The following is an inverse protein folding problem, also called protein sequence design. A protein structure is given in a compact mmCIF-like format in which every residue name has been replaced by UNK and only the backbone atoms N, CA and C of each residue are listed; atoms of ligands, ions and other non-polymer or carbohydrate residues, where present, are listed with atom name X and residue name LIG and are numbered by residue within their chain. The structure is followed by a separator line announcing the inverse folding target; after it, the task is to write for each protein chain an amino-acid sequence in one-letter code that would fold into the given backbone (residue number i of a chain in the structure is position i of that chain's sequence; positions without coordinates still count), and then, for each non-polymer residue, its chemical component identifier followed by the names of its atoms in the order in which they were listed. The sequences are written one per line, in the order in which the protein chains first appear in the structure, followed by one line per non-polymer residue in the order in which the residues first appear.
data_IF_672199047966
#
_entry.id   IF_672199047966
#
_cell.length_a   1.000
_cell.length_b   1.000
_cell.length_c   1.000
_cell.angle_alpha   90.00
_cell.angle_beta   90.00
_cell.angle_gamma   90.00
#
_symmetry.space_group_name_H-M   'P 1'
#
loop_
_entity.id
_entity.type
_entity.pdbx_description
1 polymer ?
#
# COMPACT_ATOMS: atom_id res chain seq x y z
N UNK A 1 35.81 53.96 27.25
CA UNK A 1 35.54 52.20 27.93
C UNK A 1 33.92 52.03 27.59
N UNK A 2 33.18 52.96 27.55
CA UNK A 2 31.81 52.02 27.27
C UNK A 2 31.58 51.43 26.18
N UNK A 3 32.71 52.06 25.00
CA UNK A 3 31.86 51.74 24.04
C UNK A 3 33.05 50.30 23.53
N UNK A 4 33.89 50.20 24.50
CA UNK A 4 35.06 48.87 24.23
C UNK A 4 34.33 47.97 25.21
N UNK A 5 33.41 48.34 25.98
CA UNK A 5 32.72 46.91 26.82
C UNK A 5 31.24 46.88 25.94
N UNK A 6 30.64 47.71 25.47
CA UNK A 6 29.64 47.19 24.30
C UNK A 6 30.17 46.52 23.19
N UNK A 7 31.12 46.73 22.50
CA UNK A 7 31.77 46.23 21.23
C UNK A 7 31.59 44.94 21.77
N UNK A 8 32.27 44.43 23.11
CA UNK A 8 32.85 42.80 23.14
C UNK A 8 31.43 42.40 24.03
N UNK A 9 30.51 43.05 24.44
CA UNK A 9 29.41 41.90 24.52
C UNK A 9 28.22 41.73 23.59
N UNK A 10 28.36 42.87 22.38
CA UNK A 10 27.80 42.21 21.17
C UNK A 10 28.53 41.10 20.45
N UNK A 11 29.97 40.91 20.53
CA UNK A 11 30.75 40.48 19.91
C UNK A 11 30.38 38.98 20.86
N UNK A 12 30.58 38.81 21.95
CA UNK A 12 30.10 37.80 22.65
C UNK A 12 28.37 36.96 22.54
N UNK A 13 27.41 37.79 22.11
CA UNK A 13 26.40 37.50 21.45
C UNK A 13 26.09 36.88 20.42
N UNK A 14 26.87 37.41 20.04
CA UNK A 14 26.45 36.94 17.97
C UNK A 14 27.73 35.30 18.56
N UNK A 15 28.90 35.51 19.16
CA UNK A 15 29.70 34.13 19.29
C UNK A 15 28.77 32.90 19.47
N UNK A 16 27.58 33.41 20.82
CA UNK A 16 27.05 32.51 21.21
C UNK A 16 26.08 32.12 20.28
N UNK A 17 25.23 32.88 19.95
CA UNK A 17 24.24 33.08 18.51
C UNK A 17 24.75 32.16 17.47
N UNK A 18 25.96 32.23 17.02
CA UNK A 18 26.84 30.98 16.03
C UNK A 18 26.76 29.85 16.39
N UNK A 19 27.89 29.97 17.31
CA UNK A 19 27.78 28.50 18.40
C UNK A 19 26.87 27.59 18.14
N UNK A 20 25.59 28.44 19.14
CA UNK A 20 24.39 27.44 19.21
C UNK A 20 23.71 27.38 17.90
N UNK A 21 23.54 28.25 16.66
CA UNK A 21 23.44 28.11 15.18
C UNK A 21 24.27 26.52 14.74
N UNK A 22 25.88 26.74 14.98
CA UNK A 22 26.52 25.12 15.00
C UNK A 22 26.56 24.11 15.30
N UNK A 23 26.06 23.97 16.60
CA UNK A 23 25.76 23.15 17.63
C UNK A 23 24.41 22.51 17.31
N UNK A 24 23.35 23.27 16.86
CA UNK A 24 22.38 22.76 16.48
C UNK A 24 21.85 22.39 15.29
N UNK A 25 22.73 23.03 14.41
CA UNK A 25 23.05 22.14 12.70
C UNK A 25 23.71 21.28 12.77
N UNK A 26 24.67 20.91 13.92
CA UNK A 26 25.66 19.72 13.93
C UNK A 26 24.77 18.26 14.94
N UNK A 27 23.75 18.72 15.76
CA UNK A 27 22.80 17.85 16.36
C UNK A 27 21.64 17.43 15.53
N UNK A 28 21.55 18.37 14.60
CA UNK A 28 20.41 18.27 13.75
C UNK A 28 20.93 17.28 12.66
N UNK A 29 21.80 17.54 11.91
CA UNK A 29 22.51 16.84 11.05
C UNK A 29 23.10 15.62 11.15
N UNK A 30 23.11 15.55 12.56
CA UNK A 30 23.30 13.94 12.89
C UNK A 30 22.26 12.89 12.77
N UNK A 31 21.36 13.73 13.53
CA UNK A 31 19.79 13.12 13.38
C UNK A 31 19.10 12.42 12.15
N UNK A 32 19.22 12.74 10.93
CA UNK A 32 19.09 12.05 9.54
C UNK A 32 19.88 12.11 8.92
N UNK A 33 21.14 11.83 9.39
CA UNK A 33 22.22 11.42 8.31
C UNK A 33 21.76 9.63 7.59
N UNK A 34 20.94 9.27 8.67
CA UNK A 34 20.70 7.56 7.92
C UNK A 34 20.04 8.20 6.78
N UNK A 35 18.67 9.21 6.73
CA UNK A 35 18.22 9.16 5.55
C UNK A 35 18.79 10.23 4.25
N UNK A 36 20.22 10.80 4.55
CA UNK A 36 20.98 11.44 3.33
C UNK A 36 21.88 10.45 3.02
N UNK A 37 22.49 9.73 3.37
CA UNK A 37 23.08 8.22 3.22
C UNK A 37 21.66 7.37 1.85
N UNK A 38 20.60 6.98 2.48
CA UNK A 38 19.96 6.43 1.96
C UNK A 38 19.36 7.45 0.83
N UNK A 39 19.28 8.45 0.99
CA UNK A 39 19.08 9.23 -0.78
C UNK A 39 20.13 9.33 -1.46
N UNK A 40 21.79 8.71 -0.94
CA UNK A 40 22.39 8.47 -1.69
C UNK A 40 22.95 7.49 -2.11
N UNK A 41 22.40 6.37 -1.55
CA UNK A 41 22.77 4.98 -2.08
C UNK A 41 21.72 4.68 -3.15
N UNK A 42 20.58 5.40 -2.87
CA UNK A 42 19.68 5.10 -4.26
C UNK A 42 18.75 6.50 -5.45
N UNK A 43 20.04 7.14 -5.33
CA UNK A 43 20.24 8.30 -6.63
C UNK A 43 18.94 8.90 -5.78
N UNK A 44 18.63 9.22 -4.79
CA UNK A 44 17.07 9.73 -4.39
C UNK A 44 17.12 11.35 -3.89
N UNK A 45 15.99 11.75 -3.54
CA UNK A 45 16.13 13.28 -3.19
C UNK A 45 15.83 13.25 -1.53
N UNK A 46 16.29 13.44 -0.51
CA UNK A 46 16.34 13.97 0.58
C UNK A 46 15.48 15.02 0.47
N UNK A 47 14.71 15.18 1.51
CA UNK A 47 13.21 16.44 1.93
C UNK A 47 13.21 16.66 3.17
N UNK A 48 13.40 17.67 3.81
CA UNK A 48 13.29 18.00 4.74
C UNK A 48 12.81 19.47 5.05
N UNK A 49 11.25 19.42 5.74
CA UNK A 49 10.22 20.78 5.32
C UNK A 49 9.96 21.56 6.59
N UNK A 50 11.35 21.67 7.35
CA UNK A 50 11.73 22.16 8.71
C UNK A 50 11.90 21.85 9.68
N UNK A 51 11.74 22.14 11.16
CA UNK A 51 12.17 21.45 12.32
C UNK A 51 11.12 20.32 12.94
N UNK A 52 9.88 20.76 12.27
CA UNK A 52 8.51 19.77 12.45
C UNK A 52 8.20 18.58 11.98
N UNK A 53 8.89 18.90 10.16
CA UNK A 53 8.42 17.91 9.78
C UNK A 53 9.30 16.81 9.87
N UNK A 54 8.82 15.30 10.13
CA UNK A 54 9.75 14.53 9.56
C UNK A 54 10.61 14.47 8.27
N UNK A 55 11.87 13.89 8.17
CA UNK A 55 12.62 13.72 6.92
C UNK A 55 11.81 12.97 5.94
N UNK A 56 12.20 12.89 4.84
CA UNK A 56 11.85 11.39 3.92
C UNK A 56 12.49 11.89 2.80
N UNK A 57 12.31 10.35 2.40
CA UNK A 57 13.57 10.42 1.16
C UNK A 57 12.68 9.72 0.05
N UNK A 58 12.79 10.03 -1.42
CA UNK A 58 12.34 9.75 -2.14
C UNK A 58 12.99 8.92 -3.19
N UNK A 59 12.83 8.34 -3.87
CA UNK A 59 13.58 7.72 -5.62
C UNK A 59 12.93 6.53 -6.23
N UNK A 60 13.09 6.36 -7.49
CA UNK A 60 12.33 5.17 -8.28
C UNK A 60 13.09 4.21 -8.19
N UNK A 61 11.90 3.19 -8.64
CA UNK A 61 12.75 1.57 -8.62
C UNK A 61 11.84 0.55 -9.15
N UNK A 62 12.29 0.29 -10.75
CA UNK A 62 11.44 -0.40 -10.93
C UNK A 62 9.99 -0.22 -11.78
N UNK A 63 10.19 1.20 -11.96
CA UNK A 63 9.08 1.60 -12.44
C UNK A 63 7.82 2.27 -11.35
N UNK A 64 8.11 2.03 -9.98
CA UNK A 64 7.57 2.52 -8.94
C UNK A 64 8.14 3.53 -8.45
N UNK A 65 7.77 4.59 -7.80
CA UNK A 65 8.35 5.57 -6.73
C UNK A 65 8.09 5.37 -5.18
N UNK A 66 8.95 4.86 -4.43
CA UNK A 66 9.21 4.87 -3.01
C UNK A 66 9.27 6.08 -2.45
N UNK A 67 8.79 6.01 -1.63
CA UNK A 67 9.09 7.18 -0.27
C UNK A 67 9.29 6.55 1.07
N UNK A 68 10.50 6.79 1.78
CA UNK A 68 10.36 6.44 2.81
C UNK A 68 10.90 7.95 3.93
N UNK A 69 10.68 7.47 5.30
CA UNK A 69 10.48 8.26 6.24
C UNK A 69 9.69 8.07 7.70
N UNK A 70 9.37 9.13 8.03
CA UNK A 70 8.31 8.94 9.44
C UNK A 70 7.32 8.36 9.29
N UNK A 71 6.19 7.51 9.96
CA UNK A 71 4.90 7.80 10.00
C UNK A 71 4.51 8.93 10.78
N UNK A 72 2.69 9.30 9.89
CA UNK A 72 2.48 10.49 10.89
C UNK A 72 2.07 10.07 12.31
N UNK A 73 1.78 11.10 13.04
CA UNK A 73 1.44 10.81 15.06
C UNK A 73 0.36 10.73 14.73
N UNK A 74 -0.25 9.72 15.24
CA UNK A 74 -2.01 9.60 15.21
C UNK A 74 -2.26 10.08 16.92
N UNK A 75 -3.45 11.16 16.71
CA UNK A 75 -3.92 11.85 18.21
C UNK A 75 -4.19 10.41 19.26
N UNK A 76 -3.56 10.65 20.22
CA UNK A 76 -4.25 9.58 21.28
C UNK A 76 -3.65 8.49 21.20
N UNK A 77 -2.85 8.14 20.41
CA UNK A 77 -1.49 6.69 20.09
C UNK A 77 -0.31 7.27 20.92
N UNK A 78 0.69 6.35 21.64
CA UNK A 78 1.50 6.34 22.36
C UNK A 78 2.63 7.11 21.45
N UNK A 79 3.68 7.90 21.41
CA UNK A 79 4.42 8.85 21.04
C UNK A 79 5.42 8.01 20.48
N UNK A 80 5.41 6.56 20.00
CA UNK A 80 6.61 5.69 19.24
C UNK A 80 6.80 6.37 18.06
N UNK A 81 7.80 6.47 17.63
CA UNK A 81 7.68 7.48 16.07
C UNK A 81 8.26 6.04 15.15
N UNK A 82 6.88 5.72 14.40
CA UNK A 82 7.39 4.60 13.14
C UNK A 82 8.08 5.06 11.86
N UNK A 83 8.99 3.71 11.50
CA UNK A 83 9.36 4.04 10.16
C UNK A 83 8.33 3.32 8.95
N UNK A 84 8.13 4.18 7.64
CA UNK A 84 7.42 3.63 6.96
C UNK A 84 8.27 3.67 5.44
N UNK A 85 7.91 2.69 4.63
CA UNK A 85 8.21 2.38 3.63
C UNK A 85 7.17 2.25 2.72
N UNK A 86 6.88 3.44 1.75
CA UNK A 86 5.75 3.55 0.51
C UNK A 86 6.56 2.99 -0.85
N UNK A 87 5.48 2.42 -1.00
CA UNK A 87 6.27 2.04 -2.47
C UNK A 87 5.07 2.14 -3.52
N UNK A 88 4.63 3.53 -4.43
CA UNK A 88 3.77 3.54 -5.23
C UNK A 88 3.51 3.14 -6.51
N UNK A 89 2.91 1.95 -7.04
CA UNK A 89 3.01 1.64 -8.19
C UNK A 89 2.67 2.67 -9.41
N UNK A 90 3.12 2.41 -10.50
CA UNK A 90 2.88 2.89 -11.47
C UNK A 90 1.46 3.13 -12.26
N UNK A 91 1.28 1.24 -12.00
CA UNK A 91 -0.06 1.06 -12.87
C UNK A 91 -0.85 0.19 -11.49
N UNK A 92 -2.15 0.61 -11.01
CA UNK A 92 -2.85 -0.35 -9.91
C UNK A 92 -2.70 -1.93 -10.33
N UNK A 93 -2.57 -2.13 -9.10
CA UNK A 93 -3.02 -3.53 -9.17
C UNK A 93 -4.12 -4.34 -8.21
N UNK A 94 -4.87 -4.86 -9.11
CA UNK A 94 -6.31 -5.30 -8.37
C UNK A 94 -6.10 -6.49 -7.49
N UNK A 95 -5.39 -5.90 -6.45
CA UNK A 95 -4.82 -7.10 -5.19
C UNK A 95 -4.93 -5.79 -3.71
N UNK A 96 -5.22 -6.59 -2.44
CA UNK A 96 -5.53 -6.30 -1.17
C UNK A 96 -4.86 -7.12 -0.19
N UNK A 97 -3.89 -6.93 0.23
CA UNK A 97 -3.56 -8.22 1.57
C UNK A 97 -2.86 -6.86 2.56
N UNK A 98 -3.16 -7.20 3.64
CA UNK A 98 -2.20 -7.30 5.12
C UNK A 98 -2.30 -8.33 5.67
N UNK A 99 -0.83 -8.06 6.13
CA UNK A 99 -0.38 -9.17 7.00
C UNK A 99 0.39 -8.50 7.71
N UNK A 100 -0.07 -8.68 9.58
CA UNK A 100 0.50 -8.37 10.32
C UNK A 100 0.90 -9.49 11.72
N UNK A 101 1.96 -9.90 11.90
CA UNK A 101 2.82 -10.85 13.22
C UNK A 101 1.75 -10.57 14.15
N UNK A 102 1.16 -12.03 14.18
CA UNK A 102 0.10 -12.25 15.49
C UNK A 102 0.10 -11.45 17.09
N UNK A 103 1.13 -11.01 17.49
CA UNK A 103 1.93 -10.12 18.60
C UNK A 103 1.25 -9.09 18.44
N UNK A 104 0.89 -8.09 17.13
CA UNK A 104 -0.10 -7.26 17.09
C UNK A 104 -1.33 -6.74 16.68
N UNK A 105 -1.64 -6.02 18.02
CA UNK A 105 -3.04 -5.73 18.22
C UNK A 105 -3.86 -5.60 16.80
N UNK A 106 -4.81 -6.46 16.19
CA UNK A 106 -5.36 -6.83 14.92
C UNK A 106 -6.38 -5.20 14.77
N UNK A 107 -6.32 -4.44 14.13
CA UNK A 107 -7.35 -3.62 13.64
C UNK A 107 -9.03 -3.87 14.07
N UNK A 108 -9.81 -3.33 14.94
CA UNK A 108 -10.93 -3.71 14.76
C UNK A 108 -11.67 -3.98 14.09
N UNK A 109 -11.48 -3.55 12.66
CA UNK A 109 -12.24 -4.06 12.15
C UNK A 109 -10.85 -4.71 10.74
N UNK A 110 -11.23 -5.77 10.01
CA UNK A 110 -10.71 -6.25 8.78
C UNK A 110 -11.01 -5.42 7.60
N UNK A 111 -10.13 -4.99 6.77
CA UNK A 111 -10.13 -4.55 5.16
C UNK A 111 -11.49 -4.75 5.31
N UNK A 112 -12.59 -4.17 4.64
CA UNK A 112 -13.59 -4.43 3.43
C UNK A 112 -12.91 -5.39 2.33
N UNK A 113 -14.22 -6.34 2.20
CA UNK A 113 -13.36 -7.57 0.73
C UNK A 113 -11.91 -8.44 1.26
N UNK A 114 -11.72 -8.37 2.34
CA UNK A 114 -10.53 -9.37 2.68
C UNK A 114 -11.00 -10.56 3.70
N UNK A 115 -10.44 -11.60 3.40
CA UNK A 115 -10.83 -13.13 4.07
C UNK A 115 -9.35 -13.51 4.79
N UNK A 116 -9.19 -14.39 5.56
CA UNK A 116 -7.84 -14.77 6.43
C UNK A 116 -7.30 -15.90 5.54
N UNK A 117 -6.09 -15.46 4.92
CA UNK A 117 -5.40 -16.71 4.04
C UNK A 117 -5.20 -17.39 4.84
N UNK A 118 -4.50 -18.46 4.68
CA UNK A 118 -3.30 -19.36 5.40
C UNK A 118 -2.64 -19.84 4.06
N UNK A 119 -1.15 -20.07 4.28
CA UNK A 119 -0.29 -20.23 3.57
C UNK A 119 0.33 -21.62 3.26
N UNK A 120 0.02 -22.42 4.27
CA UNK A 120 0.56 -23.81 4.44
C UNK A 120 1.63 -24.43 4.84
N UNK A 121 1.89 -23.11 5.22
CA UNK A 121 3.51 -22.81 6.48
C UNK A 121 3.74 -22.88 7.66
N UNK A 122 3.27 -23.69 8.43
CA UNK A 122 2.96 -23.65 9.46
C UNK A 122 3.80 -22.33 10.77
N UNK A 123 4.94 -22.53 10.00
CA UNK A 123 6.24 -21.48 11.39
C UNK A 123 5.24 -20.27 11.00
N UNK A 124 5.25 -19.71 9.38
CA UNK A 124 4.82 -18.29 8.98
C UNK A 124 3.34 -18.47 9.57
N UNK A 125 2.47 -19.14 9.14
CA UNK A 125 0.67 -18.94 9.82
C UNK A 125 0.31 -19.33 11.38
N UNK A 126 1.74 -19.49 11.99
CA UNK A 126 1.62 -19.23 13.64
C UNK A 126 2.39 -17.81 13.41
N UNK A 127 3.11 -17.19 13.13
CA UNK A 127 3.69 -15.84 13.23
C UNK A 127 2.87 -14.90 12.97
N UNK A 128 2.41 -14.78 11.67
CA UNK A 128 1.39 -13.83 11.00
C UNK A 128 -0.31 -14.17 10.83
N UNK A 129 -0.73 -13.03 10.54
CA UNK A 129 -2.54 -13.15 9.84
C UNK A 129 -2.08 -12.71 8.95
N UNK A 130 -2.24 -13.25 8.02
CA UNK A 130 -2.67 -12.80 6.33
C UNK A 130 -4.21 -12.63 6.30
N UNK A 131 -4.64 -11.45 5.56
CA UNK A 131 -5.75 -11.15 4.61
C UNK A 131 -6.27 -10.27 3.65
N UNK A 132 -6.80 -11.28 2.44
CA UNK A 132 -6.45 -10.61 1.28
C UNK A 132 -7.71 -10.78 0.58
N UNK A 133 -7.90 -9.97 -0.29
CA UNK A 133 -8.89 -9.93 -1.01
C UNK A 133 -9.16 -11.07 -2.34
N UNK A 134 -7.79 -12.29 -2.52
CA UNK A 134 -7.69 -12.75 -3.34
C UNK A 134 -6.31 -14.09 -2.58
N UNK A 135 -6.93 -14.82 -2.40
CA UNK A 135 -6.11 -15.73 -1.35
C UNK A 135 -5.10 -16.54 -2.20
N UNK A 136 -5.46 -17.00 -3.27
CA UNK A 136 -4.58 -17.44 -4.31
C UNK A 136 -3.66 -17.12 -5.01
N UNK A 137 -3.77 -15.69 -5.26
CA UNK A 137 -2.27 -14.88 -5.82
C UNK A 137 -1.88 -14.36 -4.27
N UNK A 138 -2.52 -14.13 -2.71
CA UNK A 138 -2.03 -14.31 -1.70
C UNK A 138 -0.71 -15.18 -1.41
N UNK A 139 -1.10 -16.42 -1.62
CA UNK A 139 -0.36 -17.72 -1.60
C UNK A 139 0.64 -17.58 -2.68
N UNK A 140 0.77 -16.71 -3.87
CA UNK A 140 1.56 -17.08 -4.79
C UNK A 140 2.52 -16.18 -4.64
N UNK A 141 2.01 -14.77 -4.24
CA UNK A 141 2.70 -13.49 -3.90
C UNK A 141 3.91 -13.39 -2.29
N UNK A 142 3.09 -14.67 -1.49
CA UNK A 142 3.94 -15.11 -0.40
C UNK A 142 4.95 -16.44 -0.48
N UNK A 143 5.68 -16.37 -1.56
CA UNK A 143 6.62 -17.16 -1.41
C UNK A 143 7.62 -17.02 -0.78
N UNK A 144 8.57 -18.55 -0.47
CA UNK A 144 9.40 -18.36 0.27
C UNK A 144 10.48 -17.29 0.51
N UNK A 145 10.86 -17.02 -0.79
CA UNK A 145 11.97 -15.48 -0.81
C UNK A 145 10.88 -14.33 -0.20
N UNK A 146 9.95 -13.95 -0.64
CA UNK A 146 8.99 -13.35 0.29
C UNK A 146 9.10 -13.42 2.34
N UNK A 147 8.50 -14.31 2.15
CA UNK A 147 8.34 -14.91 3.46
C UNK A 147 9.61 -14.47 4.35
N UNK A 148 10.65 -14.75 3.79
CA UNK A 148 11.96 -14.78 4.30
C UNK A 148 12.88 -13.39 4.43
N UNK A 149 12.05 -12.21 3.69
CA UNK A 149 12.03 -10.92 3.44
C UNK A 149 11.49 -10.32 5.09
N UNK A 150 10.24 -10.60 4.96
CA UNK A 150 9.04 -10.96 5.76
C UNK A 150 9.59 -11.02 7.51
N UNK A 151 9.99 -11.85 7.46
CA UNK A 151 10.66 -12.28 8.74
C UNK A 151 11.74 -11.76 9.21
N UNK A 152 13.12 -11.06 8.02
CA UNK A 152 14.30 -10.39 8.36
C UNK A 152 13.40 -8.93 8.91
N UNK A 153 12.31 -8.15 8.06
CA UNK A 153 11.55 -6.98 8.47
C UNK A 153 11.18 -7.29 10.12
N UNK A 154 10.91 -8.29 10.54
CA UNK A 154 10.09 -8.81 12.15
C UNK A 154 11.25 -8.77 12.83
N UNK A 155 12.54 -8.91 12.50
CA UNK A 155 13.44 -8.84 13.51
C UNK A 155 13.93 -7.62 13.26
N UNK A 156 13.62 -6.42 12.65
CA UNK A 156 13.71 -5.25 13.03
C UNK A 156 12.82 -4.26 14.10
N UNK A 157 11.78 -5.17 13.81
CA UNK A 157 10.55 -4.60 14.88
C UNK A 157 10.31 -4.72 16.36
N UNK A 158 11.24 -5.74 17.20
CA UNK A 158 10.64 -5.77 18.20
C UNK A 158 10.85 -4.32 19.20
N UNK A 159 10.03 -4.24 20.05
CA UNK A 159 8.94 -5.08 20.88
C UNK A 159 8.11 -4.38 19.82
N UNK A 160 7.61 -3.63 19.04
CA UNK A 160 6.42 -2.87 18.76
C UNK A 160 5.67 -3.25 17.65
N UNK A 161 6.53 -4.81 16.60
CA UNK A 161 5.32 -4.84 15.40
C UNK A 161 5.54 -4.39 14.17
N UNK A 162 5.37 -4.94 13.18
CA UNK A 162 5.24 -4.31 11.93
C UNK A 162 3.99 -4.79 11.18
N UNK A 163 3.20 -3.82 9.81
CA UNK A 163 2.47 -4.30 8.99
C UNK A 163 3.12 -4.27 7.71
N UNK A 164 2.30 -4.92 7.01
CA UNK A 164 2.54 -4.60 5.15
C UNK A 164 1.26 -4.78 5.25
N UNK A 165 0.97 -3.47 4.29
CA UNK A 165 -0.26 -3.37 3.78
C UNK A 165 -0.19 -3.31 2.17
N UNK A 166 -0.95 -3.63 1.30
CA UNK A 166 -1.08 -3.73 -0.22
C UNK A 166 -2.03 -3.04 -0.45
N UNK A 167 -2.55 -2.17 -1.01
CA UNK A 167 -3.86 -2.07 -2.13
C UNK A 167 -3.28 -1.60 -3.28
N UNK A 168 -4.41 -1.05 -4.25
CA UNK A 168 -4.13 -0.80 -6.13
C UNK A 168 -3.17 -0.13 -6.32
N UNK A 169 -3.04 0.66 -5.37
CA UNK A 169 -2.37 2.09 -5.05
C UNK A 169 -1.02 1.74 -4.64
N UNK A 170 -0.47 1.45 -4.04
CA UNK A 170 0.55 0.99 -2.93
C UNK A 170 1.18 -0.22 -2.12
N UNK A 171 2.17 -0.47 -2.03
CA UNK A 171 2.19 -1.45 -0.97
C UNK A 171 3.42 0.02 0.00
N UNK A 172 2.49 -0.79 1.16
CA UNK A 172 2.88 -0.09 2.97
C UNK A 172 3.67 -1.23 3.54
N UNK A 173 5.25 -0.78 3.92
CA UNK A 173 5.38 -1.57 4.99
C UNK A 173 5.80 -0.46 6.03
N UNK A 174 5.17 -0.47 7.24
CA UNK A 174 5.51 0.05 8.42
C UNK A 174 6.12 -0.79 9.32
N UNK A 175 7.45 -0.28 9.92
CA UNK A 175 7.94 -0.73 11.45
C UNK A 175 8.19 0.25 12.78
N UNK A 176 7.00 -0.50 13.53
CA UNK A 176 7.35 0.26 14.51
C UNK A 176 7.96 0.56 15.61
N UNK A 177 9.44 1.06 14.78
CA UNK A 177 10.03 1.74 15.51
C UNK A 177 10.50 3.17 14.41
N UNK A 178 11.57 3.70 15.26
CA UNK A 178 12.21 4.87 14.38
C UNK A 178 13.59 4.10 13.77
N UNK A 179 13.96 3.79 12.94
CA UNK A 179 14.97 3.36 12.51
C UNK A 179 16.30 4.16 11.32
N UNK A 180 15.41 5.74 11.75
CA UNK A 180 16.40 6.86 11.02
C UNK A 180 17.48 7.23 12.31
N UNK A 181 17.52 6.21 13.08
CA UNK A 181 18.85 6.89 14.06
C UNK A 181 19.79 6.09 13.86
N UNK A 182 19.43 4.61 12.95
CA UNK A 182 20.71 4.12 12.34
C UNK A 182 20.52 3.51 10.79
N UNK A 183 21.73 3.82 10.09
CA UNK A 183 21.57 3.91 8.58
C UNK A 183 21.46 2.44 8.00
N UNK A 184 22.25 1.49 9.14
CA UNK A 184 21.96 0.44 7.90
C UNK A 184 20.90 -0.57 8.44
N UNK A 185 20.17 0.19 9.71
CA UNK A 185 18.90 -0.66 9.69
C UNK A 185 17.61 0.03 8.77
N UNK A 186 18.17 1.11 8.51
CA UNK A 186 17.17 1.95 7.34
C UNK A 186 17.49 1.48 5.79
N UNK A 187 18.61 1.41 5.83
CA UNK A 187 18.72 1.05 4.61
C UNK A 187 18.23 -0.98 4.52
N UNK A 188 18.89 -1.06 5.51
CA UNK A 188 18.56 -2.83 5.44
C UNK A 188 16.72 -2.69 5.25
N UNK A 189 15.74 -2.67 6.44
CA UNK A 189 14.19 -2.59 5.77
C UNK A 189 14.00 -2.17 4.58
N UNK A 190 14.48 -0.71 4.09
CA UNK A 190 14.50 -0.45 2.25
C UNK A 190 14.78 -1.56 2.17
N UNK A 191 15.62 -1.92 1.95
CA UNK A 191 16.33 -3.44 0.92
C UNK A 191 15.40 -4.72 0.67
N UNK A 192 14.79 -5.11 2.00
CA UNK A 192 13.55 -6.05 2.15
C UNK A 192 12.39 -5.75 1.50
N UNK A 193 12.08 -4.43 2.33
CA UNK A 193 10.74 -4.27 1.51
C UNK A 193 10.76 -3.59 -0.05
N UNK A 194 12.08 -3.66 -0.56
CA UNK A 194 11.88 -3.73 -2.13
C UNK A 194 12.24 -5.08 -3.20
N UNK A 195 12.47 -6.11 -1.74
CA UNK A 195 12.61 -7.70 -2.18
C UNK A 195 11.41 -8.04 -2.62
N UNK A 196 10.59 -7.09 -1.20
CA UNK A 196 8.94 -7.79 -1.35
C UNK A 196 7.89 -7.09 -2.43
N UNK A 197 8.49 -6.16 -3.11
CA UNK A 197 7.97 -5.37 -3.93
C UNK A 197 8.38 -5.81 -5.46
N UNK A 198 9.16 -6.51 -5.59
CA UNK A 198 10.02 -7.17 -6.78
C UNK A 198 9.12 -8.81 -6.58
N UNK A 199 8.70 -9.73 -5.49
CA UNK A 199 8.15 -11.02 -5.58
C UNK A 199 6.35 -10.41 -5.68
N UNK A 200 6.23 -9.46 -5.24
CA UNK A 200 4.36 -8.90 -5.62
C UNK A 200 4.90 -8.64 -7.10
N UNK A 201 5.11 -7.57 -7.82
CA UNK A 201 5.29 -7.56 -9.50
C UNK A 201 5.25 -8.80 -9.90
N UNK A 202 6.52 -9.72 -9.54
CA UNK A 202 6.16 -11.31 -10.16
C UNK A 202 5.03 -12.12 -10.33
N UNK A 203 4.63 -11.82 -8.75
CA UNK A 203 3.28 -12.99 -8.80
C UNK A 203 2.15 -12.56 -8.89
N UNK A 204 2.35 -10.98 -9.26
CA UNK A 204 1.37 -10.62 -10.49
C UNK A 204 1.26 -10.82 -11.70
N UNK A 205 2.37 -10.70 -12.20
CA UNK A 205 2.66 -11.09 -14.28
C UNK A 205 2.67 -12.48 -14.25
N UNK A 206 2.96 -13.73 -12.86
CA UNK A 206 2.61 -14.66 -13.37
C UNK A 206 1.26 -14.82 -13.85
N UNK A 207 0.29 -14.71 -12.10
CA UNK A 207 -1.28 -14.76 -12.58
C UNK A 207 -1.71 -13.83 -13.60
N UNK A 208 -1.34 -12.41 -14.06
CA UNK A 208 -1.84 -11.97 -15.02
C UNK A 208 -1.60 -12.63 -16.44
N UNK A 209 -0.23 -13.24 -16.37
CA UNK A 209 -0.27 -14.50 -17.68
C UNK A 209 -0.85 -16.06 -17.83
N UNK A 210 -1.31 -16.40 -16.79
CA UNK A 210 -2.02 -17.77 -16.68
C UNK A 210 -3.24 -16.85 -17.41
N UNK A 211 -3.77 -15.86 -17.56
CA UNK A 211 -5.13 -15.60 -18.19
C UNK A 211 -6.17 -15.51 -16.93
N UNK A 212 -7.34 -14.81 -17.37
CA UNK A 212 -8.69 -15.24 -17.07
C UNK A 212 -8.19 -15.99 -18.48
N UNK A 213 -8.52 -17.59 -18.47
CA UNK A 213 -9.15 -18.26 -19.10
C UNK A 213 -10.95 -17.95 -18.83
N UNK A 214 -11.14 -17.33 -19.54
CA UNK A 214 -12.32 -16.71 -19.91
C UNK A 214 -12.95 -18.19 -21.00
N UNK A 215 -13.66 -19.51 -19.48
CA UNK A 215 -14.07 -20.26 -20.40
C UNK A 215 -15.12 -19.60 -21.01
N UNK A 216 -14.83 -19.55 -22.69
CA UNK A 216 -15.67 -19.84 -23.55
C UNK A 216 -16.51 -20.89 -23.54
N UNK A 217 -17.51 -20.37 -22.57
CA UNK A 217 -18.55 -21.50 -22.54
C UNK A 217 -19.01 -21.79 -24.10
N UNK A 218 -18.55 -22.44 -25.27
CA UNK A 218 -18.47 -22.76 -25.93
C UNK A 218 -20.39 -22.98 -26.29
N UNK A 219 -20.90 -23.19 -27.39
CA UNK A 219 -22.18 -23.70 -27.29
C UNK A 219 -22.34 -24.90 -26.33
N UNK A 220 -21.66 -25.29 -25.06
CA UNK A 220 -22.34 -26.44 -24.65
C UNK A 220 -23.57 -25.61 -24.17
N UNK A 221 -24.58 -26.49 -24.58
CA UNK A 221 -25.82 -26.10 -23.98
C UNK A 221 -25.74 -26.51 -22.60
N UNK A 222 -26.23 -25.29 -22.33
CA UNK A 222 -25.76 -24.61 -20.78
C UNK A 222 -27.52 -25.29 -20.43
N UNK A 223 -27.91 -26.60 -20.17
CA UNK A 223 -28.78 -26.54 -19.85
C UNK A 223 -29.09 -26.50 -18.24
N UNK A 224 -28.55 -25.86 -17.52
CA UNK A 224 -28.14 -25.33 -16.43
C UNK A 224 -28.00 -24.10 -16.09
N UNK A 225 -28.27 -22.78 -17.34
CA UNK A 225 -28.66 -21.49 -17.49
C UNK A 225 -29.48 -21.58 -17.10
N UNK A 226 -30.17 -21.12 -15.80
CA UNK A 226 -31.25 -20.71 -15.51
C UNK A 226 -31.42 -19.12 -16.81
N UNK A 227 -32.56 -18.99 -16.68
CA UNK A 227 -33.09 -17.44 -17.08
C UNK A 227 -32.47 -16.46 -16.74
N UNK A 228 -31.91 -15.42 -17.63
CA UNK A 228 -31.23 -14.36 -17.54
C UNK A 228 -31.79 -13.61 -16.36
N UNK A 229 -30.86 -13.27 -15.33
CA UNK A 229 -31.83 -12.33 -14.17
C UNK A 229 -31.65 -10.54 -14.15
N UNK A 230 -32.46 -9.96 -14.32
CA UNK A 230 -32.66 -8.48 -14.54
C UNK A 230 -32.36 -7.85 -13.46
N UNK A 231 -30.98 -7.17 -13.69
CA UNK A 231 -30.45 -6.21 -13.32
C UNK A 231 -31.18 -4.77 -12.35
N UNK A 232 -32.66 -4.95 -12.52
CA UNK A 232 -33.28 -3.60 -12.15
C UNK A 232 -34.55 -4.11 -11.36
N UNK A 233 -34.95 -5.59 -11.33
CA UNK A 233 -35.87 -6.12 -10.24
C UNK A 233 -35.14 -7.33 -9.27
N UNK A 234 -33.93 -7.98 -9.84
CA UNK A 234 -33.53 -9.00 -9.53
C UNK A 234 -34.24 -10.46 -9.84
N UNK A 235 -35.32 -10.11 -10.76
CA UNK A 235 -35.85 -11.43 -11.15
C UNK A 235 -35.69 -12.22 -12.24
N UNK A 236 -35.78 -13.18 -12.54
CA UNK A 236 -35.64 -14.40 -13.63
C UNK A 236 -35.96 -13.31 -15.03
N UNK A 237 -36.00 -13.39 -16.28
CA UNK A 237 -36.42 -12.69 -17.22
C UNK A 237 -36.73 -14.22 -18.20
N UNK A 238 -38.46 -14.50 -17.82
CA UNK A 238 -39.10 -15.59 -18.22
C UNK A 238 -39.79 -14.63 -19.32
N UNK A 239 -39.71 -14.54 -20.72
CA UNK A 239 -40.34 -14.07 -21.49
C UNK A 239 -39.98 -12.97 -22.77
N UNK A 240 -40.68 -11.34 -23.03
CA UNK A 240 -40.10 -10.38 -23.95
C UNK A 240 -38.82 -9.91 -23.12
N UNK A 241 -38.04 -9.53 -23.91
CA UNK A 241 -36.12 -9.12 -22.74
C UNK A 241 -36.12 -8.20 -23.66
N UNK A 242 -34.85 -6.98 -23.75
CA UNK A 242 -34.51 -6.58 -24.08
C UNK A 242 -33.05 -6.45 -23.90
N UNK A 243 -31.62 -6.05 -24.61
CA UNK A 243 -30.95 -6.17 -24.15
C UNK A 243 -30.50 -4.51 -24.68
N UNK A 244 -29.19 -4.27 -23.51
CA UNK A 244 -28.81 -2.54 -23.71
C UNK A 244 -28.16 -3.20 -25.29
N UNK A 245 -27.85 -1.67 -25.89
CA UNK A 245 -27.20 -1.61 -26.99
C UNK A 245 -25.85 -1.60 -27.37
N UNK A 246 -25.44 -1.39 -25.92
CA UNK A 246 -23.68 -0.76 -25.21
C UNK A 246 -23.43 -2.86 -24.54
N UNK A 247 -23.59 -2.65 -23.54
CA UNK A 247 -23.04 -3.72 -23.00
C UNK A 247 -23.49 -5.44 -22.78
N UNK A 248 -25.16 -5.38 -23.81
CA UNK A 248 -25.62 -6.41 -24.29
C UNK A 248 -26.06 -7.00 -22.93
N UNK A 249 -26.38 -6.24 -21.78
CA UNK A 249 -27.34 -6.96 -20.73
C UNK A 249 -28.86 -7.05 -20.70
N UNK A 250 -29.31 -8.20 -20.26
CA UNK A 250 -30.60 -8.23 -20.39
C UNK A 250 -31.91 -7.43 -19.61
N UNK A 251 -32.49 -6.87 -19.75
CA UNK A 251 -33.70 -6.11 -19.09
C UNK A 251 -35.18 -7.13 -19.40
N UNK A 252 -36.28 -7.15 -18.55
CA UNK A 252 -37.21 -7.26 -18.78
C UNK A 252 -37.41 -5.97 -19.44
N UNK A 253 -38.61 -6.16 -20.26
CA UNK A 253 -39.10 -4.60 -21.32
C UNK A 253 -39.25 -3.77 -20.46
N UNK A 254 -40.30 -3.77 -19.65
CA UNK A 254 -41.37 -3.22 -18.60
C UNK A 254 -39.83 -2.26 -17.27
N UNK A 255 -38.93 -3.33 -16.96
CA UNK A 255 -37.76 -2.73 -16.76
C UNK A 255 -37.41 -1.53 -17.05
N UNK A 256 -37.09 -1.73 -18.37
CA UNK A 256 -36.19 -1.10 -19.64
C UNK A 256 -37.05 0.26 -20.16
N UNK A 257 -38.28 0.47 -20.01
CA UNK A 257 -39.29 1.24 -20.63
C UNK A 257 -39.26 2.55 -18.41
N UNK A 258 -39.37 1.84 -17.81
CA UNK A 258 -39.76 2.34 -16.54
C UNK A 258 -38.12 2.74 -16.17
N UNK A 259 -36.96 2.05 -16.50
CA UNK A 259 -36.17 2.93 -15.83
C UNK A 259 -35.43 4.02 -17.09
N UNK A 260 -35.46 3.21 -18.31
CA UNK A 260 -35.23 3.91 -19.58
C UNK A 260 -33.60 4.27 -20.38
N UNK A 261 -32.74 3.50 -19.18
CA UNK A 261 -31.04 3.44 -19.38
C UNK A 261 -30.77 1.86 -18.65
N UNK A 262 -29.76 1.29 -19.08
CA UNK A 262 -28.88 0.37 -18.18
C UNK A 262 -28.80 0.48 -17.28
N UNK A 263 -29.00 -0.06 -16.32
CA UNK A 263 -28.87 -0.27 -14.64
C UNK A 263 -27.39 -0.69 -14.64
N UNK A 264 -26.24 -1.58 -15.63
CA UNK A 264 -24.69 -1.50 -15.21
C UNK A 264 -24.32 -0.17 -14.53
N UNK A 265 -23.82 -0.38 -13.35
CA UNK A 265 -22.31 0.33 -13.27
C UNK A 265 -21.57 0.59 -14.26
N UNK A 266 -21.64 1.96 -14.90
CA UNK A 266 -20.57 2.64 -16.30
C UNK A 266 -21.12 2.59 -17.39
N UNK A 267 -22.21 1.35 -17.48
CA UNK A 267 -22.76 1.17 -18.55
C UNK A 267 -23.61 2.86 -18.91
N UNK A 268 -23.74 3.38 -20.14
CA UNK A 268 -24.61 5.09 -19.81
C UNK A 268 -25.81 4.59 -21.40
N UNK A 269 -26.03 3.13 -21.42
CA UNK A 269 -27.00 2.60 -23.04
C UNK A 269 -28.28 3.59 -22.81
N UNK A 270 -28.84 4.34 -23.39
CA UNK A 270 -30.25 4.59 -23.69
C UNK A 270 -30.76 4.05 -24.90
N UNK A 271 -30.41 3.09 -25.82
CA UNK A 271 -31.33 2.51 -26.68
C UNK A 271 -30.86 1.07 -26.21
N UNK A 272 -32.20 -0.01 -26.36
CA UNK A 272 -32.53 -1.25 -26.75
C UNK A 272 -32.50 -1.92 -27.89
N UNK A 273 -31.81 -3.23 -27.56
CA UNK A 273 -32.39 -3.77 -28.99
C UNK A 273 -33.09 -5.24 -28.52
N UNK A 274 -34.35 -5.21 -29.05
CA UNK A 274 -35.12 -6.40 -29.20
C UNK A 274 -34.60 -7.89 -29.40
N UNK A 275 -34.28 -8.96 -28.08
CA UNK A 275 -34.03 -9.75 -28.63
C UNK A 275 -33.71 -10.73 -30.08
#
# INVERSE_FOLDING_TARGET
MHLVVLGAIILLVYLVIRLGATAGAWLTGSRYRAYRQLAARYQGKYESRGLSDPPTVSFAYNGSNVRVGLAPQITGQPNNPRTRVVVRFRNGLPFRLELAPISRPAPAQAPKGTRLVRIGDQEFDRGFVVQANDPEMAVEFLSPGVRWSIGNLQRLAPPSGMLISINPERLLVQIDRNLGLNADSLAYAVHETLLIHDGLQMGVATQMSQGVSIVAIGPTANEDAGPPICKVCGEAIEGPRVFCAICRTPHHRDCWEYVGTCSIYGCHGKHSVSA
#
